data_IF_515786336798
#
_entry.id   IF_515786336798
#
_cell.length_a   1.000
_cell.length_b   1.000
_cell.length_c   1.000
_cell.angle_alpha   90.00
_cell.angle_beta   90.00
_cell.angle_gamma   90.00
#
_symmetry.space_group_name_H-M   'P 1'
#
loop_
_entity.id
_entity.type
_entity.pdbx_description
1 polymer ?
#
# COMPACT_ATOMS: atom_id res chain seq x y z
N UNK A 1 -2.61 -1.40 5.25
CA UNK A 1 -1.68 -0.50 6.95
C UNK A 1 -1.00 -0.14 6.67
N UNK A 2 -0.02 0.72 7.20
CA UNK A 2 1.28 1.09 6.99
C UNK A 2 2.63 -0.15 7.63
N UNK A 3 3.65 -0.07 6.98
CA UNK A 3 4.79 -1.15 7.90
C UNK A 3 5.07 -0.77 9.02
N UNK A 4 4.88 0.66 9.97
CA UNK A 4 4.96 1.32 11.22
C UNK A 4 3.63 0.64 12.06
N UNK A 5 2.46 0.68 11.24
CA UNK A 5 1.13 0.13 12.22
C UNK A 5 1.50 -1.26 12.07
N UNK A 6 1.47 -2.38 11.05
CA UNK A 6 2.06 -3.80 11.02
C UNK A 6 2.80 -4.03 11.95
N UNK A 7 4.39 -3.20 12.27
CA UNK A 7 5.36 -4.41 12.57
C UNK A 7 5.50 -3.93 14.02
N UNK A 8 5.39 -2.29 14.50
CA UNK A 8 5.25 -2.21 15.94
C UNK A 8 4.08 -1.47 16.42
N UNK A 9 2.60 -1.31 15.83
CA UNK A 9 1.50 -1.22 16.53
C UNK A 9 1.27 0.45 16.35
N UNK A 10 2.24 1.06 15.56
CA UNK A 10 2.26 2.96 15.95
C UNK A 10 1.09 3.33 14.41
N UNK A 11 0.91 4.22 15.15
CA UNK A 11 -0.44 4.96 14.33
C UNK A 11 -0.14 6.26 14.38
N UNK A 12 0.03 7.23 13.48
CA UNK A 12 0.33 8.45 13.18
C UNK A 12 -0.40 8.92 11.65
N UNK A 13 -0.57 10.54 11.70
CA UNK A 13 -1.63 11.20 10.47
C UNK A 13 -0.35 10.69 9.64
N UNK A 14 0.75 10.64 9.88
CA UNK A 14 1.71 9.88 8.39
C UNK A 14 1.21 8.59 7.85
N UNK A 15 1.07 7.28 9.19
CA UNK A 15 1.00 5.88 8.71
C UNK A 15 -0.41 6.20 7.67
N UNK A 16 -1.70 7.39 8.26
CA UNK A 16 -2.97 7.63 7.58
C UNK A 16 -2.47 7.92 5.90
N UNK A 17 -1.16 9.02 6.13
CA UNK A 17 -1.49 9.35 4.71
C UNK A 17 -0.95 7.90 3.57
N UNK A 18 -0.36 7.13 4.45
CA UNK A 18 0.16 5.50 3.87
C UNK A 18 -0.95 4.78 3.14
N UNK A 19 -2.13 4.88 4.17
CA UNK A 19 -3.22 4.19 4.11
C UNK A 19 -3.53 5.01 3.06
N UNK A 20 -4.20 6.01 2.87
CA UNK A 20 -4.65 6.90 1.85
C UNK A 20 -4.11 6.72 0.31
N UNK A 21 -2.32 6.12 0.37
CA UNK A 21 -1.79 5.90 -1.12
C UNK A 21 -2.62 4.74 -1.46
N UNK A 22 -2.57 3.55 -0.67
CA UNK A 22 -3.10 2.34 -0.91
C UNK A 22 -4.46 2.51 -1.18
N UNK A 23 -5.36 3.34 -1.06
CA UNK A 23 -7.25 3.75 -1.26
C UNK A 23 -6.99 4.08 -2.50
N UNK A 24 -6.02 5.23 -3.03
CA UNK A 24 -5.83 5.72 -4.42
C UNK A 24 -5.20 4.61 -5.05
N UNK A 25 -4.86 3.93 -5.34
CA UNK A 25 -3.80 2.60 -5.63
C UNK A 25 -5.52 1.59 -6.30
N UNK A 26 -6.36 1.21 -4.85
CA UNK A 26 -7.64 0.99 -4.82
C UNK A 26 -8.91 1.13 -5.92
N UNK A 27 -9.18 2.75 -5.47
CA UNK A 27 -10.08 3.28 -6.63
C UNK A 27 -9.60 3.36 -8.28
N UNK A 28 -8.11 3.51 -8.52
CA UNK A 28 -7.58 3.34 -9.84
C UNK A 28 -7.54 1.99 -10.41
N UNK A 29 -7.43 0.93 -9.47
CA UNK A 29 -7.79 -0.40 -9.87
C UNK A 29 -9.20 -0.60 -10.02
N UNK A 30 -10.12 0.08 -9.50
CA UNK A 30 -11.74 0.39 -9.44
C UNK A 30 -11.99 -1.25 -8.25
N UNK A 31 -11.01 -1.64 -7.47
CA UNK A 31 -11.13 -1.90 -6.58
C UNK A 31 -10.82 -3.42 -6.29
N UNK A 32 -9.10 -3.26 -6.95
CA UNK A 32 -8.74 -4.48 -6.93
C UNK A 32 -7.96 -4.69 -5.26
N UNK A 33 -7.61 -6.18 -5.14
CA UNK A 33 -7.12 -6.09 -3.73
C UNK A 33 -5.37 -5.61 -3.46
N UNK A 34 -5.10 -5.05 -2.92
CA UNK A 34 -3.81 -4.31 -2.19
C UNK A 34 -2.46 -5.58 -2.83
N UNK A 35 -1.99 -6.30 -2.87
CA UNK A 35 -0.68 -7.21 -3.02
C UNK A 35 -1.47 -8.54 -2.97
N UNK A 36 -2.35 -8.49 -3.95
CA UNK A 36 -3.18 -9.60 -4.03
C UNK A 36 -2.08 -11.25 -4.32
N UNK A 37 -2.56 -12.21 -3.35
CA UNK A 37 -1.38 -13.46 -3.16
C UNK A 37 -0.90 -13.31 -2.10
N UNK A 38 -0.58 -12.08 -1.30
CA UNK A 38 0.80 -12.07 -0.36
C UNK A 38 -0.26 -12.02 0.91
N UNK A 39 0.80 -12.99 1.72
CA UNK A 39 0.26 -12.05 3.53
C UNK A 39 0.84 -11.11 4.22
N UNK A 40 0.52 -10.82 5.55
CA UNK A 40 0.95 -9.51 5.86
C UNK A 40 2.35 -9.78 6.16
N UNK A 41 3.09 -10.73 6.57
CA UNK A 41 4.52 -10.65 6.69
C UNK A 41 5.06 -10.96 5.65
N UNK A 42 4.51 -11.21 3.87
CA UNK A 42 5.25 -11.31 3.11
C UNK A 42 4.67 -10.08 2.73
N UNK A 43 3.91 -8.83 2.51
CA UNK A 43 3.64 -7.55 2.15
C UNK A 43 4.77 -6.38 3.24
N UNK A 44 4.89 -6.77 4.17
CA UNK A 44 5.69 -6.19 5.56
C UNK A 44 7.35 -6.82 4.45
N UNK A 45 8.02 -7.46 4.62
CA UNK A 45 9.13 -7.73 3.90
C UNK A 45 9.57 -6.86 2.82
N UNK A 46 8.33 -7.11 1.33
CA UNK A 46 8.32 -6.78 0.48
C UNK A 46 8.69 -5.09 0.32
N UNK A 47 7.75 -4.76 1.50
CA UNK A 47 7.89 -3.15 1.64
C UNK A 47 9.03 -2.71 2.10
N UNK A 48 9.40 -3.63 3.16
CA UNK A 48 10.83 -3.43 3.71
C UNK A 48 12.00 -3.09 2.87
N UNK A 49 12.01 -4.24 1.63
CA UNK A 49 13.22 -4.54 0.79
C UNK A 49 13.14 -3.70 -0.20
N UNK A 50 11.74 -2.55 -0.56
CA UNK A 50 12.17 -0.94 -1.01
C UNK A 50 11.02 -1.15 -1.93
N UNK A 51 10.46 -2.47 -2.44
CA UNK A 51 9.29 -2.60 -3.13
C UNK A 51 7.31 -1.62 -2.94
N UNK A 52 7.16 -1.65 -4.12
CA UNK A 52 5.71 -0.74 -3.91
C UNK A 52 5.20 -1.58 -5.12
N UNK A 53 3.45 -1.43 -4.65
CA UNK A 53 2.67 -2.10 -5.30
C UNK A 53 3.01 -1.56 -7.31
N UNK A 54 2.47 -2.39 -8.10
CA UNK A 54 3.29 -2.36 -9.56
C UNK A 54 1.84 -0.92 -9.41
N UNK A 55 2.30 -0.14 -10.71
CA UNK A 55 1.60 1.24 -11.50
C UNK A 55 0.38 0.38 -11.97
N UNK A 56 -0.86 0.64 -11.69
CA UNK A 56 -2.24 0.53 -12.66
C UNK A 56 -1.94 1.17 -13.67
N UNK A 57 -2.53 -0.04 -14.77
CA UNK A 57 -2.55 0.30 -16.73
C UNK A 57 -3.16 2.07 -16.24
N UNK A 58 -4.10 2.22 -15.84
CA UNK A 58 -5.38 3.10 -16.09
C UNK A 58 -4.36 4.25 -14.99
N UNK A 59 -3.53 4.64 -14.51
CA UNK A 59 -2.75 5.52 -13.68
C UNK A 59 -3.12 7.06 -14.96
N UNK A 60 -3.19 8.02 -13.71
CA UNK A 60 -3.11 9.18 -14.60
C UNK A 60 -1.85 9.53 -14.57
N UNK A 61 -1.30 10.40 -15.17
CA UNK A 61 0.39 10.77 -15.48
C UNK A 61 0.43 11.67 -14.15
N UNK A 62 -0.48 12.20 -13.83
CA UNK A 62 -0.40 13.68 -12.65
C UNK A 62 -1.35 12.74 -11.81
N UNK A 63 -1.35 12.75 -10.81
CA UNK A 63 -2.28 12.46 -9.34
C UNK A 63 -1.85 13.40 -8.40
#
# INVERSE_FOLDING_TARGET
>A
MSPESLKDGIFTTYSDVWAYGVVLWEIITLGSQPYLGMSNEEVLKYIMDGFHMTEPDNCPEVM
#
